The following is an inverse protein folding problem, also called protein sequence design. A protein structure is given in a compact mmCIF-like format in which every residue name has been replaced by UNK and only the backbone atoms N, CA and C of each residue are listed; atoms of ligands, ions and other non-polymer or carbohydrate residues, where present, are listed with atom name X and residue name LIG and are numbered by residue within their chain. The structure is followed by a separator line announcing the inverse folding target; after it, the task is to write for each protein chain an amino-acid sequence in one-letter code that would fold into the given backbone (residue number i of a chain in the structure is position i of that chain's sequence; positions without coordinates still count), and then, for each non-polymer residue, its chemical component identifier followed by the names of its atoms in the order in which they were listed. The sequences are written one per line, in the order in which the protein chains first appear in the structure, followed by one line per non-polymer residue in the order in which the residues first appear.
data_IF_019303543373
#
_entry.id   IF_019303543373
#
_cell.length_a   1.000
_cell.length_b   1.000
_cell.length_c   1.000
_cell.angle_alpha   90.00
_cell.angle_beta   90.00
_cell.angle_gamma   90.00
#
_symmetry.space_group_name_H-M   'P 1'
#
loop_
_entity.id
_entity.type
_entity.pdbx_description
1 polymer ?
#
# COMPACT_ATOMS: atom_id res chain seq x y z
N UNK A 1 -19.08 -10.81 2.14
CA UNK A 1 -20.28 -9.68 2.48
C UNK A 1 -21.80 -9.84 2.10
N UNK A 2 -22.60 -9.87 2.80
CA UNK A 2 -23.97 -10.29 2.97
C UNK A 2 -24.39 -8.86 1.62
N UNK A 3 -25.53 -10.11 1.31
CA UNK A 3 -26.85 -8.58 0.42
C UNK A 3 -27.08 -7.90 1.08
N UNK A 4 -26.69 -7.72 2.66
CA UNK A 4 -27.58 -6.28 3.00
C UNK A 4 -26.53 -5.36 3.86
N UNK A 5 -25.04 -5.50 3.05
CA UNK A 5 -24.30 -4.58 3.71
C UNK A 5 -23.92 -3.97 5.29
N UNK A 6 -23.84 -5.34 5.99
CA UNK A 6 -23.69 -5.17 6.96
C UNK A 6 -22.55 -4.89 7.21
N UNK A 7 -21.80 -4.26 8.20
CA UNK A 7 -20.39 -4.25 8.34
C UNK A 7 -19.99 -5.36 9.63
N UNK A 8 -19.35 -6.04 9.06
CA UNK A 8 -18.83 -7.72 9.50
C UNK A 8 -17.77 -7.61 10.20
N UNK A 9 -17.47 -6.15 10.17
CA UNK A 9 -16.25 -5.76 11.02
C UNK A 9 -14.62 -5.83 10.35
N UNK A 10 -13.53 -6.03 10.87
CA UNK A 10 -12.06 -5.68 9.88
C UNK A 10 -11.82 -6.87 9.09
N UNK A 11 -11.14 -6.30 8.17
CA UNK A 11 -10.99 -7.85 7.64
C UNK A 11 -9.83 -8.85 7.62
N UNK A 12 -9.47 -9.81 8.19
CA UNK A 12 -8.87 -10.76 8.26
C UNK A 12 -8.85 -12.19 7.14
N UNK A 13 -7.83 -11.73 6.54
CA UNK A 13 -7.19 -13.04 5.73
C UNK A 13 -7.22 -14.17 6.37
N UNK A 14 -6.63 -14.33 7.39
CA UNK A 14 -6.23 -15.61 8.13
C UNK A 14 -6.27 -15.44 9.53
N UNK A 15 -7.22 -16.70 10.44
CA UNK A 15 -7.63 -16.82 11.80
C UNK A 15 -6.40 -16.79 12.47
N UNK A 16 -6.82 -16.01 13.51
CA UNK A 16 -5.84 -15.38 14.57
C UNK A 16 -4.51 -14.51 14.26
N UNK A 17 -4.57 -13.96 13.14
CA UNK A 17 -3.92 -12.68 12.38
C UNK A 17 -4.54 -11.89 12.82
N UNK A 18 -3.60 -10.45 13.12
CA UNK A 18 -3.95 -9.40 13.02
C UNK A 18 -4.64 -8.83 12.00
N UNK A 19 -5.90 -7.84 11.66
CA UNK A 19 -6.28 -7.47 10.46
C UNK A 19 -5.04 -6.35 9.48
N UNK A 20 -5.16 -6.49 8.40
CA UNK A 20 -3.92 -6.34 7.50
C UNK A 20 -4.54 -5.09 6.85
N UNK A 21 -3.16 -3.93 7.42
CA UNK A 21 -3.63 -2.68 6.67
C UNK A 21 -3.27 -2.60 5.58
N UNK A 22 -4.70 -1.98 4.80
CA UNK A 22 -4.81 -1.81 3.02
C UNK A 22 -4.98 -0.17 2.93
N UNK A 23 -3.97 0.33 1.63
CA UNK A 23 -4.60 1.68 1.18
C UNK A 23 -5.99 1.76 0.50
N UNK A 24 -6.29 2.43 0.58
CA UNK A 24 -8.08 2.31 -0.17
C UNK A 24 -7.71 2.25 -1.55
N UNK A 25 -6.88 2.67 -2.49
CA UNK A 25 -6.56 1.92 -3.76
C UNK A 25 -6.04 0.89 -3.84
N UNK A 26 -7.24 0.02 -4.42
CA UNK A 26 -6.37 -1.63 -4.59
C UNK A 26 -6.92 -1.79 -6.34
N UNK A 27 -6.30 -2.68 -6.89
CA UNK A 27 -6.57 -3.34 -8.19
C UNK A 27 -6.69 -4.77 -8.34
N UNK A 28 -7.98 -5.19 -8.86
CA UNK A 28 -7.93 -6.49 -9.47
C UNK A 28 -7.48 -6.64 -10.64
N UNK A 29 -7.15 -7.63 -10.89
CA UNK A 29 -6.17 -8.39 -12.17
C UNK A 29 -7.62 -8.96 -13.20
N UNK A 30 -8.05 -8.26 -13.99
CA UNK A 30 -9.10 -9.07 -14.97
C UNK A 30 -9.01 -10.31 -15.11
N UNK A 31 -7.74 -11.23 -15.76
CA UNK A 31 -7.20 -12.35 -16.06
C UNK A 31 -7.29 -13.16 -15.15
N UNK A 32 -6.29 -13.32 -13.83
CA UNK A 32 -6.06 -14.09 -12.43
C UNK A 32 -7.11 -13.71 -11.45
N UNK A 33 -7.62 -12.70 -11.56
CA UNK A 33 -8.10 -12.01 -10.19
C UNK A 33 -7.71 -11.86 -9.29
N UNK A 34 -6.39 -11.96 -9.47
CA UNK A 34 -5.25 -11.36 -7.78
C UNK A 34 -5.74 -10.27 -7.70
N UNK A 35 -6.11 -9.74 -6.37
CA UNK A 35 -6.15 -8.25 -6.01
C UNK A 35 -4.37 -7.86 -5.23
N UNK A 36 -4.25 -6.76 -5.81
CA UNK A 36 -3.18 -6.15 -5.91
C UNK A 36 -3.40 -4.45 -4.86
N UNK A 37 -2.28 -4.37 -3.71
CA UNK A 37 -2.30 -3.33 -3.19
C UNK A 37 -1.02 -2.49 -2.38
N UNK A 38 -1.05 -1.38 -2.16
CA UNK A 38 0.38 -1.09 -1.49
C UNK A 38 -0.69 -0.55 -0.18
N UNK A 39 0.51 -0.50 0.91
CA UNK A 39 0.38 0.36 2.14
C UNK A 39 1.62 0.72 2.87
N UNK A 40 1.25 2.01 3.14
CA UNK A 40 2.04 3.00 3.82
C UNK A 40 1.56 3.17 5.32
N UNK A 41 2.92 3.24 5.98
CA UNK A 41 2.69 3.37 7.37
C UNK A 41 3.93 4.14 8.18
N UNK A 42 3.48 4.66 9.71
CA UNK A 42 4.55 5.82 10.12
C UNK A 42 5.93 5.35 10.59
N UNK A 43 5.98 4.13 10.63
CA UNK A 43 6.83 3.53 11.17
C UNK A 43 7.77 2.43 10.09
N UNK A 44 9.12 2.24 10.14
CA UNK A 44 9.41 1.32 8.93
C UNK A 44 8.78 -0.09 9.23
N UNK A 45 8.42 -1.22 8.10
CA UNK A 45 9.04 -0.69 6.85
C UNK A 45 7.69 0.62 6.17
N UNK A 46 8.19 1.52 6.02
CA UNK A 46 7.15 2.62 5.86
C UNK A 46 6.54 2.35 4.60
N UNK A 47 6.85 1.42 3.43
CA UNK A 47 5.96 0.84 2.27
C UNK A 47 6.22 -0.47 2.20
N UNK A 48 5.12 -1.11 1.91
CA UNK A 48 4.79 -2.44 1.42
C UNK A 48 3.53 -2.77 0.77
N UNK A 49 4.67 -3.43 -0.47
CA UNK A 49 3.36 -4.30 -1.23
C UNK A 49 2.94 -5.92 -0.98
N UNK A 50 1.76 -5.58 -1.58
CA UNK A 50 0.71 -6.70 -1.27
C UNK A 50 -0.15 -7.28 -2.17
N UNK A 51 0.31 -8.35 -2.82
CA UNK A 51 -0.58 -9.68 -3.86
C UNK A 51 -1.41 -11.04 -3.21
N UNK A 52 -2.41 -10.60 -3.32
CA UNK A 52 -3.54 -11.86 -2.83
C UNK A 52 -3.82 -12.48 -4.03
N UNK A 53 -4.07 -13.80 -4.02
CA UNK A 53 -5.32 -14.65 -4.73
C UNK A 53 -6.84 -14.31 -4.67
N UNK A 54 -7.44 -14.77 -6.23
CA UNK A 54 -8.93 -14.91 -5.90
C UNK A 54 -9.34 -15.72 -5.03
N UNK A 55 -8.92 -15.99 -4.12
CA UNK A 55 -9.41 -16.94 -2.89
C UNK A 55 -9.18 -16.25 -1.52
N UNK A 56 -8.29 -14.47 -1.83
CA UNK A 56 -7.91 -13.63 -0.46
C UNK A 56 -6.52 -14.23 0.09
N UNK A 57 -6.05 -15.54 -0.45
CA UNK A 57 -4.83 -15.80 0.29
C UNK A 57 -3.59 -14.60 -0.35
N UNK A 58 -2.94 -14.18 0.45
CA UNK A 58 -1.44 -13.51 0.78
C UNK A 58 -0.64 -14.42 -0.01
N UNK A 59 -0.34 -14.26 -1.42
CA UNK A 59 0.76 -15.10 -2.19
C UNK A 59 2.11 -14.11 -2.67
N UNK A 60 2.30 -12.59 -1.94
CA UNK A 60 3.65 -11.89 -2.02
C UNK A 60 3.25 -11.10 -1.53
N UNK A 61 4.00 -10.87 -0.22
CA UNK A 61 4.55 -9.50 0.60
C UNK A 61 5.93 -8.95 0.21
N UNK A 62 6.14 -7.44 -0.27
CA UNK A 62 7.28 -7.20 -0.42
C UNK A 62 7.54 -6.17 0.53
N UNK A 63 8.46 -5.55 1.04
CA UNK A 63 8.60 -4.43 2.11
C UNK A 63 9.83 -3.58 0.78
N UNK A 64 9.35 -2.44 0.61
CA UNK A 64 10.00 -1.60 -0.24
C UNK A 64 10.78 -0.60 0.47
N UNK A 65 12.46 -0.68 0.29
CA UNK A 65 12.93 0.38 1.17
C UNK A 65 12.62 1.27 1.16
N UNK A 66 12.57 2.52 1.77
CA UNK A 66 12.92 4.07 2.14
C UNK A 66 13.03 4.62 3.48
N UNK A 67 13.97 5.38 3.47
CA UNK A 67 14.15 6.61 4.20
C UNK A 67 13.21 7.38 5.17
N UNK A 68 11.92 7.29 4.88
CA UNK A 68 11.06 8.20 5.16
C UNK A 68 9.26 7.93 4.90
N UNK A 69 8.60 8.30 5.43
CA UNK A 69 7.28 7.69 5.41
C UNK A 69 6.91 9.33 4.57
N UNK A 70 6.39 8.71 2.98
CA UNK A 70 5.51 9.78 2.34
C UNK A 70 4.59 9.14 2.20
N UNK A 71 3.30 9.67 1.89
CA UNK A 71 2.15 9.34 1.75
C UNK A 71 1.78 8.78 -0.05
N UNK A 72 1.88 7.91 -0.37
CA UNK A 72 1.75 6.93 -1.36
C UNK A 72 0.22 6.55 -1.87
N UNK A 73 -0.11 7.58 -2.17
CA UNK A 73 -2.24 7.27 -2.22
C UNK A 73 -2.09 6.21 -3.22
N UNK A 74 -1.66 6.36 -4.29
CA UNK A 74 -2.43 5.39 -5.16
C UNK A 74 -0.88 4.64 -5.88
N UNK A 75 -1.23 3.90 -6.92
CA UNK A 75 -0.35 3.09 -7.49
C UNK A 75 -0.87 2.66 -9.12
N UNK A 76 -0.10 2.02 -9.93
CA UNK A 76 -0.43 1.58 -11.26
C UNK A 76 0.19 -0.14 -11.17
N UNK A 77 -1.04 -0.79 -11.97
CA UNK A 77 -0.94 -1.97 -12.44
C UNK A 77 -0.65 -2.16 -13.42
N UNK A 78 -0.27 -3.18 -14.22
CA UNK A 78 0.63 -3.12 -15.43
C UNK A 78 0.17 -4.22 -15.46
N UNK A 79 0.23 -4.88 -16.54
CA UNK A 79 0.30 -6.18 -17.29
C UNK A 79 1.94 -7.05 -16.52
N UNK A 80 3.07 -6.52 -16.69
CA UNK A 80 4.07 -6.68 -16.10
C UNK A 80 4.61 -6.13 -14.79
N UNK A 81 4.24 -4.74 -14.74
CA UNK A 81 4.86 -4.08 -13.81
C UNK A 81 3.91 -3.16 -12.76
N UNK A 82 4.36 -2.66 -11.62
CA UNK A 82 3.99 -2.48 -10.50
C UNK A 82 4.64 -1.10 -10.47
N UNK A 83 3.59 0.10 -10.39
CA UNK A 83 4.37 1.36 -10.61
C UNK A 83 3.93 2.01 -9.21
N UNK A 84 4.60 2.66 -8.45
CA UNK A 84 4.53 3.73 -7.18
C UNK A 84 4.76 4.73 -7.72
N UNK A 85 4.56 5.93 -7.42
CA UNK A 85 4.41 7.61 -7.06
C UNK A 85 4.96 8.02 -5.77
N UNK A 86 6.49 8.01 -5.13
CA UNK A 86 6.47 8.60 -3.55
C UNK A 86 6.90 9.99 -4.53
N UNK A 87 6.02 10.85 -4.07
CA UNK A 87 5.66 12.29 -4.30
C UNK A 87 6.03 12.82 -2.85
N UNK A 88 6.71 14.08 -3.11
CA UNK A 88 7.26 14.94 -1.73
C UNK A 88 6.35 15.10 -1.00
N UNK A 89 5.53 14.84 -0.46
CA UNK A 89 4.40 14.77 0.60
C UNK A 89 4.73 13.58 1.90
N UNK A 90 5.17 14.24 2.77
CA UNK A 90 5.63 13.75 3.93
C UNK A 90 4.96 13.71 5.59
N UNK A 91 4.87 12.57 5.87
CA UNK A 91 4.64 12.76 7.22
C UNK A 91 5.22 13.78 8.34
N UNK A 92 5.27 14.14 8.99
CA UNK A 92 6.41 15.20 9.63
C UNK A 92 5.48 14.88 11.27
N UNK A 93 6.36 14.14 11.81
CA UNK A 93 6.44 14.02 13.17
C UNK A 93 6.45 15.28 14.11
N UNK A 94 7.03 16.21 13.83
CA UNK A 94 7.43 17.29 14.06
C UNK A 94 6.74 17.94 14.43
N UNK A 95 5.58 18.27 13.03
CA UNK A 95 4.97 18.91 13.05
C UNK A 95 3.27 17.77 14.02
N UNK A 96 3.01 16.75 13.78
CA UNK A 96 2.09 16.25 14.38
C UNK A 96 2.30 16.44 16.15
N UNK A 97 3.54 16.00 16.56
CA UNK A 97 3.74 16.40 17.96
C UNK A 97 3.14 17.24 18.45
N UNK A 98 3.35 18.36 17.58
CA UNK A 98 3.09 19.78 18.21
C UNK A 98 2.02 20.61 17.56
N UNK A 99 0.87 19.65 17.20
CA UNK A 99 -0.29 19.50 16.94
C UNK A 99 -0.68 20.49 15.79
N UNK A 100 0.56 20.27 14.86
CA UNK A 100 0.26 21.24 13.27
C UNK A 100 0.04 20.08 12.21
N UNK A 101 0.02 20.21 11.07
CA UNK A 101 0.03 19.77 9.56
C UNK A 101 0.47 18.33 9.84
N UNK A 102 -0.40 17.18 9.76
CA UNK A 102 -0.14 15.75 9.49
C UNK A 102 1.21 15.90 8.66
N UNK A 103 0.59 16.36 7.30
CA UNK A 103 1.41 16.35 5.98
C UNK A 103 2.07 17.61 6.00
N UNK A 104 3.14 17.16 5.22
CA UNK A 104 4.19 18.46 4.73
C UNK A 104 4.14 17.92 3.11
N UNK A 105 4.37 19.01 2.51
CA UNK A 105 5.08 19.24 1.20
C UNK A 105 6.47 19.44 1.10
N UNK A 106 7.45 18.84 1.11
CA UNK A 106 8.79 19.18 0.79
C UNK A 106 9.26 19.20 -0.55
N UNK A 107 9.15 19.85 -1.34
CA UNK A 107 9.52 20.27 -3.25
C UNK A 107 10.59 19.52 -3.03
N UNK A 108 11.73 19.77 -2.38
CA UNK A 108 13.36 19.76 -2.08
C UNK A 108 13.68 17.91 -2.41
N UNK A 109 12.49 17.19 -2.27
CA UNK A 109 12.85 15.63 -2.41
C UNK A 109 12.40 15.18 -3.59
N UNK A 110 12.02 16.10 -4.56
CA UNK A 110 11.59 15.85 -5.41
C UNK A 110 10.35 14.52 -5.88
N UNK A 111 9.79 14.32 -7.11
CA UNK A 111 9.40 12.83 -7.10
C UNK A 111 9.94 11.82 -7.82
N UNK A 112 9.89 10.88 -7.26
CA UNK A 112 10.26 9.36 -7.26
C UNK A 112 9.78 8.22 -8.26
N UNK A 113 9.67 7.90 -9.07
CA UNK A 113 8.66 6.43 -9.60
C UNK A 113 9.15 4.88 -9.14
N UNK A 114 8.69 4.75 -8.76
CA UNK A 114 9.22 2.82 -8.23
C UNK A 114 8.74 1.78 -9.27
N UNK A 115 9.68 1.27 -9.62
CA UNK A 115 9.34 0.09 -10.74
C UNK A 115 9.63 -1.04 -10.27
N UNK A 116 8.53 -1.83 -10.12
CA UNK A 116 8.49 -3.47 -9.36
C UNK A 116 8.33 -4.22 -10.26
N UNK A 117 8.96 -5.34 -10.75
CA UNK A 117 8.03 -6.62 -11.75
C UNK A 117 7.19 -7.20 -11.23
N UNK A 118 5.94 -7.54 -11.98
CA UNK A 118 4.96 -8.40 -11.66
C UNK A 118 5.10 -9.78 -10.76
N UNK A 119 6.23 -10.46 -12.05
CA UNK A 119 6.62 -11.68 -11.76
C UNK A 119 7.92 -11.35 -11.17
N UNK A 120 8.31 -12.44 -9.97
CA UNK A 120 9.39 -12.83 -9.63
C UNK A 120 10.26 -13.35 -10.61
N UNK A 121 11.26 -12.82 -10.89
CA UNK A 121 11.91 -13.12 -12.31
C UNK A 121 11.84 -15.14 -11.97
N UNK A 122 12.17 -16.17 -12.50
CA UNK A 122 12.46 -17.46 -12.68
C UNK A 122 14.00 -17.34 -12.46
#
# INVERSE_FOLDING_TARGET
MNKHLDTLGEWQPYKNHPPIDVCAHTRREPVTGELWFVNYTLAPPYLTFYRFDKQGTLIQKRDIEKSYCSMVHDFILTPNYVLVFDCPVVFDLQQIMGGGAVLSWKPELGVRIGIMQRSVGK
#
